data_IF_061572239685
#
_entry.id   IF_061572239685
#
_cell.length_a   1.000
_cell.length_b   1.000
_cell.length_c   1.000
_cell.angle_alpha   90.00
_cell.angle_beta   90.00
_cell.angle_gamma   90.00
#
_symmetry.space_group_name_H-M   'P 1'
#
loop_
_entity.id
_entity.type
_entity.pdbx_description
1 polymer ?
#
# COMPACT_ATOMS: atom_id res chain seq x y z
N UNK A 1 -1.94 10.50 19.70
CA UNK A 1 -2.74 9.56 20.53
C UNK A 1 -1.58 8.29 20.62
N UNK A 2 -1.42 7.76 22.00
CA UNK A 2 -0.34 7.06 22.83
C UNK A 2 -0.60 5.71 22.53
N UNK A 3 -0.21 5.18 20.96
CA UNK A 3 -0.01 3.75 21.11
C UNK A 3 1.03 3.58 21.46
N UNK A 4 0.57 2.13 22.00
CA UNK A 4 1.47 1.38 22.96
C UNK A 4 1.95 0.41 22.47
N UNK A 5 3.77 0.19 22.08
CA UNK A 5 4.18 -1.08 21.56
C UNK A 5 4.29 -1.58 23.26
N UNK A 6 3.79 -3.07 22.66
CA UNK A 6 4.10 -4.08 23.84
C UNK A 6 4.82 -5.23 23.24
N UNK A 7 4.90 -5.27 22.06
CA UNK A 7 6.29 -5.66 21.10
C UNK A 7 6.37 -5.15 20.05
N UNK A 8 7.55 -5.06 19.49
CA UNK A 8 8.11 -4.00 18.35
C UNK A 8 9.45 -3.12 18.80
N UNK A 9 9.41 -2.60 17.86
CA UNK A 9 9.89 -1.22 17.83
C UNK A 9 9.46 0.19 17.48
N UNK A 10 9.08 1.63 17.50
CA UNK A 10 8.18 2.45 17.02
C UNK A 10 9.27 3.56 16.74
N UNK A 11 10.65 3.32 16.62
CA UNK A 11 11.96 3.87 15.62
C UNK A 11 12.28 2.90 14.26
N UNK A 12 11.55 1.22 14.44
CA UNK A 12 11.75 0.74 13.50
C UNK A 12 10.63 -0.65 13.08
N UNK A 13 9.30 -0.33 13.43
CA UNK A 13 8.04 -0.84 12.98
C UNK A 13 8.83 -1.62 11.88
N UNK A 14 7.62 -3.26 11.83
CA UNK A 14 7.93 -3.94 11.02
C UNK A 14 6.73 -3.82 9.84
N UNK A 15 6.53 -2.98 9.82
CA UNK A 15 4.97 -2.78 8.41
C UNK A 15 3.90 -3.47 8.67
N UNK A 16 3.69 -3.69 10.00
CA UNK A 16 2.60 -4.77 10.08
C UNK A 16 2.82 -5.33 11.54
N UNK A 17 1.81 -5.37 12.24
CA UNK A 17 0.81 -4.88 13.76
C UNK A 17 -0.24 -5.66 13.84
N UNK A 18 -0.42 -6.53 15.27
CA UNK A 18 -1.22 -6.56 16.11
C UNK A 18 -1.92 -5.40 16.66
N UNK A 19 -3.02 -5.33 16.49
CA UNK A 19 -3.97 -4.10 17.60
C UNK A 19 -4.35 -4.13 18.27
N UNK A 20 -4.87 -4.03 19.66
CA UNK A 20 -5.29 -4.57 20.48
C UNK A 20 -6.11 -3.37 21.47
N UNK A 21 -7.38 -3.87 21.97
CA UNK A 21 -8.25 -3.10 22.90
C UNK A 21 -8.74 -3.96 23.62
N UNK A 22 -8.92 -3.45 25.03
CA UNK A 22 -9.70 -3.97 26.22
C UNK A 22 -10.95 -3.38 26.65
N UNK A 23 -11.85 -4.05 26.60
CA UNK A 23 -13.01 -3.39 26.96
C UNK A 23 -13.34 -2.91 28.02
N UNK A 24 -14.22 -1.43 27.85
CA UNK A 24 -14.38 -0.62 28.98
C UNK A 24 -15.40 -1.05 30.33
N UNK A 25 -15.56 -2.50 29.88
CA UNK A 25 -16.83 -3.03 30.71
C UNK A 25 -16.15 -4.28 31.48
N UNK A 26 -15.22 -5.16 30.54
CA UNK A 26 -14.35 -6.37 31.52
C UNK A 26 -13.13 -5.91 30.60
N UNK A 27 -12.01 -5.72 31.79
CA UNK A 27 -10.61 -5.63 30.86
C UNK A 27 -10.00 -6.96 30.61
N UNK A 28 -10.49 -8.42 30.88
CA UNK A 28 -10.45 -9.20 30.42
C UNK A 28 -10.73 -9.85 28.59
N UNK A 29 -11.80 -8.62 28.51
CA UNK A 29 -12.27 -9.20 26.82
C UNK A 29 -11.10 -8.02 26.53
N UNK A 30 -10.24 -8.67 25.51
CA UNK A 30 -9.34 -8.18 24.46
C UNK A 30 -10.40 -8.21 22.91
N UNK A 31 -10.71 -6.98 22.03
CA UNK A 31 -10.46 -6.64 20.76
C UNK A 31 -9.10 -6.89 20.34
N UNK A 32 -9.25 -7.25 19.32
CA UNK A 32 -7.88 -7.44 17.83
C UNK A 32 -8.04 -6.63 16.38
N UNK A 33 -7.24 -6.05 16.24
CA UNK A 33 -7.65 -6.34 14.37
C UNK A 33 -6.18 -6.15 13.66
N UNK A 34 -5.97 -6.54 12.55
CA UNK A 34 -4.74 -6.32 11.95
C UNK A 34 -4.42 -5.08 11.08
N UNK A 35 -3.12 -4.76 11.18
CA UNK A 35 -2.98 -3.50 10.70
C UNK A 35 -1.51 -4.20 9.88
N UNK A 36 -1.70 -3.39 8.34
CA UNK A 36 -1.18 -3.84 7.05
C UNK A 36 -0.30 -2.54 6.35
N UNK A 37 0.71 -2.25 6.24
CA UNK A 37 1.60 -1.75 5.57
C UNK A 37 1.62 -2.42 4.46
N UNK A 38 1.51 -1.90 2.85
CA UNK A 38 1.48 -2.80 1.67
C UNK A 38 3.24 -2.63 1.34
N UNK A 39 4.11 -3.44 1.61
CA UNK A 39 5.19 -3.93 0.77
C UNK A 39 5.50 -3.20 -0.33
N UNK A 40 4.49 -3.24 -1.29
CA UNK A 40 4.32 -2.67 -2.34
C UNK A 40 3.12 -2.00 -3.20
N UNK A 41 3.26 -1.04 -3.57
CA UNK A 41 1.83 -0.39 -3.98
C UNK A 41 0.49 -1.58 -4.29
N UNK A 42 -0.67 -1.36 -3.16
CA UNK A 42 -1.99 -1.69 -3.44
C UNK A 42 -2.63 -0.63 -3.57
N UNK A 43 -3.37 -1.95 -5.10
CA UNK A 43 -4.23 -1.10 -5.45
C UNK A 43 -5.76 -2.32 -5.27
N UNK A 44 -6.62 -1.98 -4.58
CA UNK A 44 -7.67 -2.49 -3.81
C UNK A 44 -8.82 -2.20 -5.15
N UNK A 45 -8.71 -1.08 -5.89
CA UNK A 45 -9.74 -0.91 -7.18
C UNK A 45 -9.01 -1.74 -8.40
N UNK A 46 -8.15 -2.48 -8.27
CA UNK A 46 -7.75 -3.83 -9.41
C UNK A 46 -8.55 -5.04 -9.06
N UNK A 47 -9.32 -5.32 -7.90
CA UNK A 47 -9.75 -6.35 -7.13
C UNK A 47 -11.19 -6.43 -7.52
N UNK A 48 -11.72 -4.68 -7.77
CA UNK A 48 -13.21 -4.84 -8.13
C UNK A 48 -13.43 -5.41 -9.07
N UNK A 49 -14.75 -6.06 -8.85
CA UNK A 49 -15.25 -6.24 -10.90
C UNK A 49 -15.74 -4.71 -10.82
N UNK A 50 -15.96 -4.46 -12.26
CA UNK A 50 -16.32 -3.14 -13.58
C UNK A 50 -17.67 -2.93 -13.20
N UNK A 51 -18.25 -3.86 -12.81
CA UNK A 51 -19.81 -3.67 -12.34
C UNK A 51 -20.11 -2.99 -11.36
N UNK A 52 -19.10 -3.06 -10.30
CA UNK A 52 -19.17 -2.51 -9.24
C UNK A 52 -18.48 -1.21 -9.18
N UNK A 53 -17.36 -1.19 -9.77
CA UNK A 53 -16.32 0.12 -10.03
C UNK A 53 -17.24 1.10 -10.27
N UNK A 54 -18.16 1.03 -11.10
CA UNK A 54 -19.09 1.65 -12.05
C UNK A 54 -19.72 2.39 -11.10
N UNK A 55 -20.13 1.78 -9.91
CA UNK A 55 -21.36 2.25 -9.31
C UNK A 55 -20.82 3.29 -8.02
N UNK A 56 -19.44 3.31 -7.95
CA UNK A 56 -18.51 3.96 -7.07
C UNK A 56 -18.37 5.33 -7.28
N UNK A 57 -18.53 6.26 -6.27
CA UNK A 57 -17.71 7.85 -6.24
C UNK A 57 -16.58 7.87 -6.92
N UNK A 58 -15.91 8.71 -7.81
CA UNK A 58 -14.84 8.67 -8.34
C UNK A 58 -13.87 8.78 -7.03
N UNK A 59 -14.02 9.37 -6.17
CA UNK A 59 -13.21 9.94 -4.98
C UNK A 59 -12.56 8.43 -4.05
N UNK A 60 -13.74 7.59 -4.24
CA UNK A 60 -13.61 6.20 -2.99
C UNK A 60 -12.65 5.23 -4.04
N UNK A 61 -13.08 5.21 -5.35
CA UNK A 61 -12.29 4.42 -6.38
C UNK A 61 -10.66 4.79 -6.06
N UNK A 62 -10.32 6.22 -5.88
CA UNK A 62 -8.94 6.53 -6.02
C UNK A 62 -8.21 6.40 -4.79
N UNK A 63 -9.58 6.45 -3.04
CA UNK A 63 -8.74 5.78 -2.34
C UNK A 63 -8.37 4.82 -2.66
N UNK A 64 -9.08 3.85 -3.03
CA UNK A 64 -8.89 2.37 -3.44
C UNK A 64 -7.43 1.91 -4.19
N UNK A 65 -7.70 2.99 -5.26
CA UNK A 65 -6.01 2.90 -5.90
C UNK A 65 -5.00 3.21 -5.38
N UNK A 66 -4.60 4.13 -4.01
CA UNK A 66 -3.66 3.72 -3.39
C UNK A 66 -4.03 3.15 -2.04
N UNK A 67 -3.71 2.32 -1.52
CA UNK A 67 -3.58 2.01 -0.11
C UNK A 67 -2.09 1.97 0.52
N UNK A 68 -1.91 2.94 1.59
CA UNK A 68 -0.77 2.84 2.01
C UNK A 68 -0.41 2.28 3.41
N UNK A 69 -1.59 2.24 3.82
CA UNK A 69 -1.89 1.01 5.33
C UNK A 69 -3.47 1.15 5.69
N UNK A 70 -3.95 -0.39 5.72
CA UNK A 70 -5.13 -0.47 5.96
C UNK A 70 -4.92 -1.97 7.27
N UNK A 71 -6.40 -1.90 8.04
CA UNK A 71 -6.98 -2.79 8.95
C UNK A 71 -7.38 -3.59 8.29
N UNK A 72 -7.45 -4.48 8.74
CA UNK A 72 -8.17 -6.21 8.34
C UNK A 72 -8.26 -7.41 9.54
N UNK A 73 -9.30 -7.35 9.66
CA UNK A 73 -10.83 -6.36 9.30
C UNK A 73 -10.63 -4.81 9.90
N UNK A 74 -12.20 -4.40 9.06
CA UNK A 74 -11.67 -2.92 9.60
C UNK A 74 -12.07 -2.64 10.90
N UNK A 75 -12.33 -3.15 11.48
CA UNK A 75 -13.08 -3.25 13.00
C UNK A 75 -12.53 -3.77 13.94
N UNK A 76 -11.95 -3.32 14.95
CA UNK A 76 -11.32 -4.34 16.55
C UNK A 76 -12.25 -5.48 16.49
N UNK A 77 -12.23 -6.57 16.71
CA UNK A 77 -13.43 -7.68 16.52
C UNK A 77 -13.11 -8.63 17.74
N UNK A 78 -13.80 -9.07 18.62
CA UNK A 78 -13.89 -10.00 19.90
C UNK A 78 -13.31 -11.36 19.40
N UNK A 79 -12.21 -12.12 19.97
CA UNK A 79 -12.08 -13.18 19.31
C UNK A 79 -10.42 -13.81 20.21
N UNK A 80 -9.87 -13.12 20.35
CA UNK A 80 -8.24 -13.57 20.69
C UNK A 80 -8.21 -13.12 22.31
N UNK A 81 -7.31 -14.14 23.40
CA UNK A 81 -6.89 -13.67 24.25
C UNK A 81 -5.50 -13.09 24.28
N UNK A 82 -5.27 -12.07 24.91
CA UNK A 82 -3.82 -11.89 25.07
C UNK A 82 -2.54 -12.32 24.85
N UNK A 83 -2.97 -13.53 25.84
CA UNK A 83 -1.46 -14.64 25.53
C UNK A 83 -1.37 -15.31 24.18
N UNK A 84 -2.13 -15.52 23.44
CA UNK A 84 -2.64 -16.02 22.29
C UNK A 84 -1.69 -14.72 21.03
N UNK A 85 -2.17 -13.86 21.26
CA UNK A 85 -1.80 -12.52 20.02
C UNK A 85 -0.38 -12.11 20.59
N UNK A 86 0.18 -12.52 21.62
CA UNK A 86 1.21 -12.48 22.13
C UNK A 86 2.14 -13.35 21.81
N UNK A 87 1.99 -14.51 21.46
CA UNK A 87 2.11 -15.83 20.97
C UNK A 87 2.57 -15.93 19.06
N UNK A 88 0.86 -15.34 18.85
CA UNK A 88 0.94 -15.37 17.42
C UNK A 88 2.15 -13.86 16.88
N UNK A 89 2.28 -13.03 17.27
CA UNK A 89 3.11 -12.00 17.43
C UNK A 89 4.30 -12.10 17.27
N UNK A 90 5.20 -13.09 17.84
CA UNK A 90 6.11 -13.68 18.49
C UNK A 90 6.41 -15.02 17.53
N UNK A 91 5.36 -15.42 16.88
CA UNK A 91 5.63 -16.63 15.69
C UNK A 91 6.01 -15.97 14.19
N UNK A 92 5.25 -14.70 14.12
CA UNK A 92 5.14 -14.03 12.60
C UNK A 92 6.11 -12.77 12.78
N UNK A 93 6.59 -12.03 13.72
CA UNK A 93 7.77 -11.52 13.80
C UNK A 93 6.86 -10.04 13.76
N UNK A 94 5.73 -9.91 14.37
CA UNK A 94 4.34 -8.95 14.14
C UNK A 94 4.41 -7.79 15.28
N UNK A 95 5.35 -6.90 15.02
CA UNK A 95 4.26 -5.58 16.23
C UNK A 95 3.27 -5.91 16.95
N UNK A 96 3.55 -5.67 18.07
CA UNK A 96 1.71 -5.85 18.91
C UNK A 96 2.16 -4.66 19.50
N UNK A 97 0.37 -3.69 19.24
CA UNK A 97 0.12 -2.42 19.86
C UNK A 97 -1.11 -2.57 20.47
N UNK A 98 -0.93 -2.41 21.79
CA UNK A 98 -2.30 -1.54 22.44
C UNK A 98 -2.98 -0.62 22.08
N UNK A 99 -3.71 -0.08 21.34
CA UNK A 99 -4.47 0.92 21.34
C UNK A 99 -5.87 1.24 22.68
N UNK A 100 -5.72 0.99 24.03
CA UNK A 100 -5.99 1.31 24.82
C UNK A 100 -7.55 0.76 25.13
N UNK A 101 -8.66 1.46 25.27
CA UNK A 101 -9.79 0.85 25.72
C UNK A 101 -10.67 1.43 24.59
N UNK A 102 -12.09 0.10 24.75
CA UNK A 102 -13.04 0.45 23.64
C UNK A 102 -14.64 0.11 24.72
N UNK A 103 -15.92 1.10 24.36
CA UNK A 103 -16.58 0.41 24.73
C UNK A 103 -17.42 -1.04 23.21
N UNK A 104 -17.54 -2.18 23.78
CA UNK A 104 -18.18 -3.36 23.22
C UNK A 104 -19.53 -3.08 22.43
N UNK A 105 -20.19 -1.81 22.57
CA UNK A 105 -21.41 -1.79 22.01
C UNK A 105 -21.30 -0.48 21.29
N UNK A 106 -20.21 0.30 21.18
CA UNK A 106 -19.93 1.53 19.93
C UNK A 106 -19.09 1.05 19.01
N UNK A 107 -19.20 0.29 17.66
CA UNK A 107 -19.31 0.22 16.77
C UNK A 107 -18.38 0.92 15.91
N UNK A 108 -18.83 2.27 15.61
CA UNK A 108 -18.29 3.55 15.53
C UNK A 108 -16.94 3.75 15.93
N UNK A 109 -16.98 3.90 17.14
CA UNK A 109 -16.05 4.13 18.05
C UNK A 109 -15.18 2.95 17.96
N UNK A 110 -15.30 1.67 17.33
CA UNK A 110 -14.62 0.58 16.98
C UNK A 110 -13.60 0.78 16.06
N UNK A 111 -14.28 1.12 14.79
CA UNK A 111 -14.05 1.61 13.73
C UNK A 111 -13.24 2.91 13.44
N UNK A 112 -13.74 3.88 14.08
CA UNK A 112 -12.83 4.74 13.98
C UNK A 112 -11.57 4.76 14.87
N UNK A 113 -11.56 3.96 15.71
CA UNK A 113 -10.34 3.50 16.75
C UNK A 113 -9.08 3.18 15.81
N UNK A 114 -9.42 2.12 14.92
CA UNK A 114 -9.05 1.55 14.20
C UNK A 114 -8.00 2.17 13.43
N UNK A 115 -8.79 3.12 12.56
CA UNK A 115 -9.01 3.75 11.53
C UNK A 115 -7.62 4.99 12.25
N UNK A 116 -7.74 5.41 13.25
CA UNK A 116 -7.04 6.49 13.81
C UNK A 116 -5.15 5.85 14.08
N UNK A 117 -5.43 4.73 14.43
CA UNK A 117 -4.50 3.62 14.79
C UNK A 117 -3.54 3.51 13.48
N UNK A 118 -4.22 3.25 12.59
CA UNK A 118 -3.69 2.72 11.68
C UNK A 118 -3.05 3.91 10.36
N UNK A 119 -3.88 4.78 10.71
CA UNK A 119 -2.90 6.34 10.35
C UNK A 119 -1.64 6.49 11.49
N UNK A 120 -1.65 6.43 12.47
CA UNK A 120 -0.56 6.44 13.31
C UNK A 120 0.95 5.86 12.85
N UNK A 121 0.29 4.16 12.87
CA UNK A 121 1.41 3.04 12.37
C UNK A 121 2.06 3.74 11.26
N UNK A 122 1.17 4.22 10.31
CA UNK A 122 1.56 3.74 9.01
C UNK A 122 2.29 5.43 8.88
N UNK A 123 1.86 6.37 9.10
CA UNK A 123 3.17 7.82 9.34
C UNK A 123 4.56 7.05 10.23
N UNK A 124 4.46 6.38 11.35
CA UNK A 124 5.65 5.43 12.30
C UNK A 124 6.24 4.49 11.08
N UNK A 125 5.66 3.86 10.07
CA UNK A 125 6.43 2.99 9.38
C UNK A 125 7.16 4.11 8.18
N UNK A 126 6.28 4.51 7.43
CA UNK A 126 6.88 5.88 6.89
C UNK A 126 8.02 6.68 7.28
N UNK A 127 8.44 7.04 7.93
CA UNK A 127 9.00 7.80 8.75
C UNK A 127 10.73 6.78 8.66
N UNK A 128 10.23 5.58 9.30
CA UNK A 128 11.34 5.18 9.21
C UNK A 128 11.66 3.90 7.83
N UNK A 129 11.43 4.26 6.75
CA UNK A 129 11.35 3.77 5.63
C UNK A 129 12.14 4.92 4.98
N UNK A 130 12.09 6.04 5.78
CA UNK A 130 12.86 7.34 4.72
C UNK A 130 14.53 6.98 5.34
N UNK A 131 14.76 6.41 6.31
CA UNK A 131 16.08 6.03 6.79
C UNK A 131 16.81 5.31 6.14
N UNK A 132 16.00 4.30 5.05
CA UNK A 132 16.75 3.55 4.00
C UNK A 132 16.84 3.99 2.59
N UNK A 133 16.85 5.50 2.59
CA UNK A 133 17.34 5.67 1.37
C UNK A 133 18.34 6.75 1.52
N UNK A 134 18.44 6.79 2.78
CA UNK A 134 19.96 7.44 3.12
C UNK A 134 21.17 5.90 3.16
N UNK A 135 20.65 4.70 3.02
CA UNK A 135 22.01 3.80 2.56
C UNK A 135 22.31 2.90 0.84
N UNK A 136 21.40 3.69 0.10
CA UNK A 136 21.61 3.67 -1.41
C UNK A 136 22.07 4.76 -2.25
N UNK A 137 23.76 5.41 -2.03
CA UNK A 137 24.11 5.80 -2.81
C UNK A 137 25.90 6.08 -2.34
N UNK A 138 26.16 4.34 -2.78
CA UNK A 138 27.59 4.25 -2.70
C UNK A 138 28.01 3.12 -3.66
N UNK A 139 27.08 2.75 -4.76
CA UNK A 139 27.40 2.25 -5.91
C UNK A 139 28.24 3.33 -6.84
N UNK A 140 29.26 3.17 -7.05
CA UNK A 140 29.88 4.01 -8.38
C UNK A 140 28.90 3.47 -9.37
N UNK A 141 27.85 4.34 -9.94
CA UNK A 141 26.86 4.56 -11.36
C UNK A 141 28.34 4.48 -12.39
N UNK A 142 28.58 3.42 -13.03
CA UNK A 142 29.23 3.88 -14.25
C UNK A 142 28.65 4.78 -14.75
N UNK A 143 29.20 6.23 -15.58
CA UNK A 143 28.09 6.75 -16.06
C UNK A 143 27.61 6.01 -17.05
N UNK A 144 26.27 5.87 -17.76
CA UNK A 144 25.71 5.50 -18.69
C UNK A 144 24.91 7.11 -18.91
N UNK A 145 25.28 7.77 -19.63
CA UNK A 145 24.76 8.79 -20.22
C UNK A 145 23.60 8.69 -20.56
N UNK A 146 22.39 7.95 -20.34
CA UNK A 146 20.99 8.24 -20.51
C UNK A 146 20.73 9.91 -20.49
N UNK A 147 20.48 10.90 -21.62
CA UNK A 147 19.88 11.76 -21.55
C UNK A 147 17.71 11.89 -20.44
N UNK A 148 17.66 12.41 -19.59
CA UNK A 148 16.31 12.71 -18.98
C UNK A 148 15.87 13.04 -20.30
N UNK A 149 14.73 12.63 -21.05
CA UNK A 149 13.78 13.22 -21.76
C UNK A 149 12.54 13.14 -20.78
N UNK A 150 11.40 14.17 -20.81
CA UNK A 150 10.67 14.05 -19.67
C UNK A 150 9.56 13.52 -20.31
N UNK A 151 8.95 12.19 -19.84
CA UNK A 151 7.76 11.56 -19.99
C UNK A 151 7.01 11.95 -21.39
N UNK A 152 6.34 13.48 -21.06
CA UNK A 152 5.23 14.17 -21.84
C UNK A 152 5.63 14.11 -23.19
N UNK A 153 7.27 13.92 -24.01
CA UNK A 153 7.78 14.49 -25.54
C UNK A 153 7.99 12.89 -25.64
N UNK A 154 7.65 11.71 -25.13
CA UNK A 154 7.65 10.79 -26.01
C UNK A 154 6.51 10.09 -26.83
N UNK A 155 7.24 10.46 -28.38
CA UNK A 155 6.61 10.21 -29.02
C UNK A 155 5.76 8.74 -29.21
N UNK A 156 4.54 8.52 -29.15
CA UNK A 156 3.72 6.58 -29.40
C UNK A 156 4.45 5.98 -30.15
N UNK A 157 4.33 6.62 -31.50
CA UNK A 157 4.73 5.76 -32.61
C UNK A 157 6.40 5.69 -32.76
N UNK A 158 7.26 6.06 -32.37
CA UNK A 158 8.42 5.96 -32.00
C UNK A 158 8.86 4.71 -30.80
N UNK A 159 8.06 4.71 -29.69
CA UNK A 159 8.70 3.79 -29.07
C UNK A 159 7.43 2.36 -29.22
N UNK A 160 6.76 1.97 -30.70
CA UNK A 160 6.01 1.58 -31.10
C UNK A 160 7.10 0.65 -31.83
N UNK A 161 7.44 1.22 -32.94
CA UNK A 161 8.72 1.28 -33.79
C UNK A 161 10.01 0.93 -33.17
N UNK A 162 10.55 0.80 -32.07
CA UNK A 162 11.36 0.60 -31.39
C UNK A 162 11.45 -1.10 -30.69
N UNK A 163 10.06 -1.55 -30.36
CA UNK A 163 9.68 -2.70 -29.88
C UNK A 163 9.64 -3.81 -30.93
N UNK A 164 9.32 -3.02 -32.80
CA UNK A 164 9.54 -3.76 -34.15
C UNK A 164 10.61 -4.57 -34.36
N UNK A 165 10.33 -5.74 -35.13
CA UNK A 165 11.48 -6.29 -35.89
C UNK A 165 11.52 -5.92 -36.86
N UNK A 166 13.04 -5.95 -37.52
CA UNK A 166 13.25 -5.50 -38.97
C UNK A 166 12.34 -5.49 -40.07
N UNK A 167 11.76 -6.88 -40.40
CA UNK A 167 10.33 -7.13 -41.14
C UNK A 167 9.36 -6.20 -40.85
N UNK A 168 8.99 -5.89 -39.55
CA UNK A 168 7.81 -5.38 -39.49
C UNK A 168 8.12 -3.78 -39.58
N UNK A 169 9.43 -3.34 -39.51
CA UNK A 169 9.70 -1.96 -39.91
C UNK A 169 9.50 -1.73 -41.27
N UNK A 170 10.25 -2.61 -42.00
CA UNK A 170 10.28 -2.66 -43.53
C UNK A 170 8.81 -2.43 -43.82
N UNK A 171 7.38 -3.53 -43.60
CA UNK A 171 6.26 -3.54 -43.69
C UNK A 171 5.50 -2.19 -43.82
N UNK A 172 5.45 -1.19 -42.40
CA UNK A 172 4.95 -0.15 -42.06
C UNK A 172 5.83 1.24 -43.06
N UNK A 173 7.04 0.66 -43.10
CA UNK A 173 7.61 2.06 -44.00
C UNK A 173 7.19 1.58 -45.60
N UNK A 174 7.12 0.71 -45.79
CA UNK A 174 6.15 0.60 -47.36
C UNK A 174 4.35 0.68 -47.26
N UNK A 175 3.79 0.95 -46.02
CA UNK A 175 2.82 1.18 -45.88
C UNK A 175 2.85 2.79 -46.31
N UNK A 176 3.83 3.16 -45.39
CA UNK A 176 4.04 4.92 -45.40
C UNK A 176 4.08 5.08 -46.92
N UNK A 177 5.22 4.71 -47.38
CA UNK A 177 5.41 5.39 -48.75
C UNK A 177 4.43 5.05 -49.51
N UNK A 178 3.42 3.58 -49.75
CA UNK A 178 2.35 3.24 -50.21
C UNK A 178 1.53 4.60 -50.11
N UNK A 179 0.78 5.18 -49.28
CA UNK A 179 0.03 6.40 -48.86
C UNK A 179 0.85 7.56 -49.04
N UNK A 180 2.07 7.46 -49.63
CA UNK A 180 2.65 8.94 -49.90
C UNK A 180 2.45 9.54 -51.23
N UNK A 181 2.49 8.02 -52.10
CA UNK A 181 2.51 7.90 -53.46
C UNK A 181 0.92 8.22 -53.67
N UNK A 182 0.38 7.96 -52.87
CA UNK A 182 -1.70 8.18 -53.72
C UNK A 182 -2.02 8.83 -52.92
N UNK A 183 -1.96 9.92 -51.95
CA UNK A 183 -2.08 11.11 -51.84
C UNK A 183 -1.71 11.95 -52.47
N UNK A 184 -3.01 12.21 -53.23
CA UNK A 184 -3.64 13.68 -54.21
C UNK A 184 -4.63 13.91 -53.54
#
# INVERSE_FOLDING_TARGET
MDMRFLRGNPQAPKGHAIFIARSTSDPKIIFCTYCIVPPTPLSLAKYLPSFLAAQLPPEELREAANVNVMPIPPMLEEGSSLEHLQMLADRRDDDLCDIGTINPKDEGARMQRVAEGCQEYGQLYLGYTLTFEQVSSTAPMDQIDEPSMPLDDMDAEELLLQTMTDRQKLTELGKLVGMARYAV
#
